data_IF_500342464942
#
_entry.id   IF_500342464942
#
_cell.length_a   1.000
_cell.length_b   1.000
_cell.length_c   1.000
_cell.angle_alpha   90.00
_cell.angle_beta   90.00
_cell.angle_gamma   90.00
#
_symmetry.space_group_name_H-M   'P 1'
#
loop_
_entity.id
_entity.type
_entity.pdbx_description
1 polymer ?
#
# COMPACT_ATOMS: atom_id res chain seq x y z
N UNK A 1 -9.73 93.75 19.73
CA UNK A 1 -10.15 92.67 19.26
C UNK A 1 -10.90 91.75 19.82
N UNK A 2 -11.96 91.67 19.41
CA UNK A 2 -12.68 90.81 20.10
C UNK A 2 -12.61 89.45 19.51
N UNK A 3 -12.83 88.33 20.10
CA UNK A 3 -12.97 86.91 19.61
C UNK A 3 -14.20 86.26 20.31
N UNK A 4 -14.96 85.65 19.25
CA UNK A 4 -16.28 84.90 19.49
C UNK A 4 -16.32 83.43 20.08
N UNK A 5 -16.64 83.44 21.03
CA UNK A 5 -17.18 81.79 21.66
C UNK A 5 -18.00 80.98 20.86
N UNK A 6 -17.28 79.70 20.79
CA UNK A 6 -18.60 78.36 20.05
C UNK A 6 -18.92 77.66 20.89
N UNK A 7 -20.60 77.80 21.38
CA UNK A 7 -21.01 77.06 22.02
C UNK A 7 -21.15 75.39 21.44
N UNK A 8 -20.64 74.57 22.11
CA UNK A 8 -20.70 72.99 22.29
C UNK A 8 -21.84 72.29 22.37
N UNK A 9 -22.46 71.34 21.49
CA UNK A 9 -23.47 70.87 22.03
C UNK A 9 -23.51 70.08 21.85
N UNK A 10 -23.85 69.65 23.38
CA UNK A 10 -23.67 67.66 23.88
C UNK A 10 -24.80 66.78 23.52
N UNK A 11 -24.76 66.28 22.34
CA UNK A 11 -25.35 64.98 21.82
C UNK A 11 -25.82 64.15 22.93
N UNK A 12 -26.54 63.47 23.70
CA UNK A 12 -26.78 62.34 24.77
C UNK A 12 -27.15 61.53 23.44
N UNK A 13 -25.93 60.27 23.94
CA UNK A 13 -26.23 58.65 23.40
C UNK A 13 -26.88 57.83 23.94
N UNK A 14 -28.35 57.90 23.57
CA UNK A 14 -29.21 57.03 24.67
C UNK A 14 -28.60 55.33 24.54
N UNK A 15 -28.80 54.92 25.61
CA UNK A 15 -28.25 53.75 26.08
C UNK A 15 -29.43 52.75 25.53
N UNK A 16 -28.88 51.93 24.19
CA UNK A 16 -29.47 50.47 23.79
C UNK A 16 -29.30 49.70 25.45
N UNK A 17 -31.09 49.42 25.49
CA UNK A 17 -31.52 47.87 26.81
C UNK A 17 -30.05 46.95 26.51
N UNK A 18 -29.42 46.47 27.28
CA UNK A 18 -28.66 45.16 27.03
C UNK A 18 -29.50 43.88 26.96
N UNK A 19 -30.89 43.80 27.12
CA UNK A 19 -31.53 42.62 26.72
C UNK A 19 -31.95 42.31 25.57
N UNK A 20 -31.82 42.85 24.65
CA UNK A 20 -31.67 42.66 23.24
C UNK A 20 -30.52 41.89 22.68
N UNK A 21 -29.19 42.32 23.31
CA UNK A 21 -28.42 41.35 22.91
C UNK A 21 -28.04 39.72 23.58
N UNK A 22 -28.59 39.97 24.79
CA UNK A 22 -28.95 38.83 25.46
C UNK A 22 -29.45 37.26 24.57
N UNK A 23 -30.68 37.97 24.39
CA UNK A 23 -31.80 36.96 23.77
C UNK A 23 -31.29 36.65 22.11
N UNK A 24 -30.57 37.47 21.86
CA UNK A 24 -29.66 37.07 20.71
C UNK A 24 -28.50 36.34 19.97
N UNK A 25 -27.59 36.04 21.69
CA UNK A 25 -26.96 35.56 21.84
C UNK A 25 -27.62 33.78 21.63
N UNK A 26 -28.77 33.58 23.06
CA UNK A 26 -29.07 32.44 23.15
C UNK A 26 -29.81 32.14 22.31
N UNK A 27 -30.59 32.80 20.79
CA UNK A 27 -31.18 32.19 20.01
C UNK A 27 -30.16 31.55 18.97
N UNK A 28 -28.87 32.27 18.74
CA UNK A 28 -27.69 31.61 17.98
C UNK A 28 -27.34 30.18 18.52
N UNK A 29 -27.20 30.50 19.88
CA UNK A 29 -26.75 29.16 20.40
C UNK A 29 -27.80 27.93 20.40
N UNK A 30 -29.19 28.04 20.16
CA UNK A 30 -30.32 27.13 20.30
C UNK A 30 -30.19 26.71 18.87
N UNK A 31 -29.91 27.53 17.61
CA UNK A 31 -29.72 27.25 16.15
C UNK A 31 -29.06 26.45 15.98
N UNK A 32 -27.51 26.68 16.63
CA UNK A 32 -26.55 25.82 16.29
C UNK A 32 -26.61 24.18 17.22
N UNK A 33 -27.21 24.28 18.72
CA UNK A 33 -27.52 23.05 18.67
C UNK A 33 -28.46 21.96 17.47
N UNK A 34 -29.35 22.49 16.56
CA UNK A 34 -29.90 22.01 15.74
C UNK A 34 -29.61 21.64 14.47
N UNK A 35 -27.68 21.76 14.58
CA UNK A 35 -27.03 21.47 13.03
C UNK A 35 -27.70 19.62 13.01
N UNK A 36 -27.89 19.26 12.23
CA UNK A 36 -27.89 17.90 11.68
C UNK A 36 -26.67 17.13 12.15
N UNK A 37 -26.52 16.31 13.23
CA UNK A 37 -25.81 15.47 13.48
C UNK A 37 -25.16 14.51 12.02
N UNK A 38 -24.10 15.23 11.78
CA UNK A 38 -23.63 14.04 10.28
C UNK A 38 -24.42 12.57 10.64
N UNK A 39 -24.69 12.51 9.47
CA UNK A 39 -25.99 10.60 9.79
C UNK A 39 -23.97 9.98 9.70
N UNK A 40 -24.30 8.97 11.10
CA UNK A 40 -23.88 7.91 10.74
C UNK A 40 -23.24 7.54 9.41
N UNK A 41 -21.37 7.27 9.27
CA UNK A 41 -21.70 7.22 7.72
C UNK A 41 -22.47 5.69 7.27
N UNK A 42 -22.66 5.41 6.73
CA UNK A 42 -23.73 4.25 6.06
C UNK A 42 -22.26 3.36 6.03
N UNK A 43 -23.10 2.00 6.83
CA UNK A 43 -21.96 1.27 7.69
C UNK A 43 -21.27 0.18 6.54
N UNK A 44 -20.30 0.57 6.51
CA UNK A 44 -19.11 -0.42 5.65
C UNK A 44 -18.58 -0.62 6.31
N UNK A 45 -18.12 -2.22 6.39
CA UNK A 45 -17.02 -2.78 6.67
C UNK A 45 -15.77 -2.36 6.58
N UNK A 46 -15.30 -1.93 7.72
CA UNK A 46 -13.67 -1.66 7.72
C UNK A 46 -12.85 -2.68 7.56
N UNK A 47 -11.60 -2.45 6.28
CA UNK A 47 -10.67 -4.10 6.26
C UNK A 47 -9.27 -3.56 6.42
N UNK A 48 -8.24 -3.74 7.61
CA UNK A 48 -6.99 -3.30 7.40
C UNK A 48 -6.29 -4.39 6.30
N UNK A 49 -5.22 -3.22 5.69
CA UNK A 49 -4.40 -4.40 4.65
C UNK A 49 -2.86 -3.83 5.08
N UNK A 50 -2.24 -4.43 4.83
CA UNK A 50 -0.51 -4.05 4.99
C UNK A 50 0.10 -5.21 4.03
N UNK A 51 1.30 -4.10 4.30
CA UNK A 51 2.25 -5.23 3.55
C UNK A 51 3.89 -5.13 4.01
N UNK A 52 4.49 -6.33 4.03
CA UNK A 52 5.71 -6.44 4.72
C UNK A 52 6.49 -7.06 4.80
N UNK A 53 8.08 -6.96 3.91
CA UNK A 53 8.92 -7.21 3.59
C UNK A 53 9.46 -7.85 4.81
N UNK A 54 9.81 -9.33 5.17
CA UNK A 54 10.05 -9.68 5.78
C UNK A 54 11.94 -10.50 6.11
N UNK A 55 12.52 -9.68 5.52
CA UNK A 55 13.86 -9.64 4.80
C UNK A 55 14.65 -11.44 5.19
N UNK A 56 14.10 -12.31 4.33
CA UNK A 56 14.55 -13.66 4.36
C UNK A 56 14.17 -14.39 5.45
N UNK A 57 12.93 -14.51 5.41
CA UNK A 57 12.46 -15.60 6.31
C UNK A 57 12.72 -16.94 5.71
N UNK A 58 12.85 -17.34 6.70
CA UNK A 58 13.82 -19.11 6.80
C UNK A 58 12.60 -19.63 7.74
N UNK A 59 12.17 -20.77 7.66
CA UNK A 59 11.43 -21.75 8.57
C UNK A 59 12.14 -22.54 9.51
N UNK A 60 13.48 -22.57 9.62
CA UNK A 60 14.61 -23.30 10.58
C UNK A 60 15.47 -21.48 11.37
N UNK A 61 15.68 -22.23 12.88
CA UNK A 61 16.88 -21.32 13.24
C UNK A 61 17.69 -21.46 12.67
N UNK A 62 18.37 -20.08 12.39
CA UNK A 62 19.51 -20.14 12.09
C UNK A 62 20.36 -19.90 10.33
N UNK A 63 19.03 -20.51 9.82
CA UNK A 63 18.97 -20.08 8.50
C UNK A 63 19.13 -19.28 7.52
N UNK A 64 19.96 -19.27 6.37
CA UNK A 64 19.39 -18.56 5.04
C UNK A 64 20.53 -17.41 5.19
N UNK A 65 20.08 -15.98 5.07
CA UNK A 65 20.89 -14.88 4.76
C UNK A 65 20.60 -13.47 5.58
N UNK A 66 19.72 -14.49 6.65
CA UNK A 66 19.41 -13.28 7.90
C UNK A 66 18.87 -14.54 8.86
N UNK A 67 20.12 -14.99 9.65
CA UNK A 67 20.26 -16.15 10.56
C UNK A 67 18.96 -15.54 11.77
N UNK A 68 18.29 -15.97 12.01
CA UNK A 68 17.06 -15.83 13.26
C UNK A 68 17.26 -16.74 14.08
N UNK A 69 17.58 -16.21 15.75
CA UNK A 69 17.03 -17.54 16.77
C UNK A 69 15.35 -17.37 17.02
N UNK A 70 14.97 -18.31 17.92
CA UNK A 70 13.94 -17.90 18.86
C UNK A 70 13.40 -16.87 19.04
N UNK A 71 14.09 -15.84 19.55
CA UNK A 71 14.29 -14.28 20.03
C UNK A 71 13.83 -13.63 19.15
N UNK A 72 14.39 -13.78 17.56
CA UNK A 72 14.25 -12.95 16.82
C UNK A 72 13.01 -12.91 16.16
N UNK A 73 12.28 -14.48 16.02
CA UNK A 73 11.13 -14.65 15.75
C UNK A 73 9.72 -14.27 16.66
N UNK A 74 10.35 -13.99 17.78
CA UNK A 74 8.76 -13.29 18.98
C UNK A 74 9.29 -12.09 18.57
N UNK A 75 10.24 -11.21 18.25
CA UNK A 75 10.51 -10.28 18.02
C UNK A 75 9.38 -10.08 16.57
N UNK A 76 9.28 -10.55 15.40
CA UNK A 76 8.54 -10.66 14.14
C UNK A 76 7.20 -11.45 14.83
N UNK A 77 6.95 -11.85 15.34
CA UNK A 77 5.41 -11.82 15.84
C UNK A 77 5.00 -10.73 16.88
N UNK A 78 6.13 -9.80 17.33
CA UNK A 78 5.26 -8.86 18.23
C UNK A 78 5.47 -7.50 17.30
N UNK A 79 5.75 -7.58 16.29
CA UNK A 79 5.45 -6.27 15.13
C UNK A 79 4.61 -7.06 14.08
N UNK A 80 4.11 -8.19 14.48
CA UNK A 80 2.58 -8.68 13.50
C UNK A 80 1.43 -8.20 13.88
N UNK A 81 1.32 -8.53 15.66
CA UNK A 81 0.21 -8.30 16.35
C UNK A 81 0.47 -6.59 16.76
N UNK A 82 1.03 -6.22 16.37
CA UNK A 82 1.29 -4.41 16.72
C UNK A 82 0.69 -4.05 15.68
N UNK A 83 0.90 -4.52 14.61
CA UNK A 83 0.84 -4.44 13.02
C UNK A 83 -1.37 -3.90 12.77
N UNK A 84 -1.53 -4.76 13.44
CA UNK A 84 -3.24 -5.22 14.10
C UNK A 84 -3.89 -4.83 12.49
N UNK A 85 -3.31 -6.07 11.45
CA UNK A 85 -3.85 -5.77 10.02
C UNK A 85 -4.37 -6.90 10.08
N UNK A 86 -5.85 -6.66 9.37
CA UNK A 86 -6.45 -8.26 8.39
C UNK A 86 -5.83 -8.91 7.52
N UNK A 87 -5.24 -8.28 6.77
CA UNK A 87 -4.56 -9.28 5.39
C UNK A 87 -3.45 -8.43 5.78
N UNK A 88 -2.15 -9.53 5.61
CA UNK A 88 -0.78 -8.71 5.40
C UNK A 88 -0.01 -9.20 4.40
N UNK A 89 -0.11 -8.81 2.73
CA UNK A 89 0.73 -9.00 1.93
C UNK A 89 2.45 -9.19 2.60
N UNK A 90 3.63 -10.14 2.49
CA UNK A 90 4.49 -10.53 2.67
C UNK A 90 5.38 -10.76 1.39
N UNK A 91 6.81 -10.19 2.11
CA UNK A 91 7.80 -10.74 0.96
C UNK A 91 9.16 -11.28 1.85
N UNK A 92 10.03 -12.03 0.63
CA UNK A 92 10.77 -12.61 1.07
C UNK A 92 10.77 -13.78 2.16
N UNK A 93 9.81 -14.52 2.08
CA UNK A 93 9.38 -15.66 2.73
C UNK A 93 9.75 -16.96 1.85
N UNK A 94 10.62 -18.14 2.52
CA UNK A 94 10.86 -19.24 1.93
C UNK A 94 10.16 -20.37 1.63
N UNK A 95 8.89 -20.35 3.09
CA UNK A 95 7.80 -21.20 2.41
C UNK A 95 6.77 -21.09 3.27
N UNK A 96 5.69 -21.70 3.47
CA UNK A 96 4.82 -21.91 4.02
C UNK A 96 4.99 -21.85 5.62
N UNK A 97 6.02 -22.68 6.16
CA UNK A 97 6.35 -23.10 6.89
C UNK A 97 7.34 -22.01 7.90
N UNK A 98 7.74 -21.19 7.32
CA UNK A 98 8.45 -19.38 7.92
C UNK A 98 7.46 -18.93 8.09
N UNK A 99 6.41 -18.97 7.29
CA UNK A 99 5.35 -17.98 7.76
C UNK A 99 5.32 -18.49 8.90
N UNK A 100 4.55 -19.47 9.01
CA UNK A 100 4.18 -20.12 10.29
C UNK A 100 4.82 -19.61 11.54
N UNK A 101 6.27 -19.31 11.14
CA UNK A 101 7.03 -18.69 12.63
C UNK A 101 6.64 -17.68 13.27
N UNK A 102 5.72 -17.01 11.94
CA UNK A 102 5.53 -15.33 12.56
C UNK A 102 3.84 -15.50 12.84
N UNK A 103 2.78 -15.62 12.11
CA UNK A 103 1.87 -16.33 11.65
C UNK A 103 0.87 -17.13 12.44
N UNK A 104 0.47 -17.94 13.44
CA UNK A 104 -0.41 -18.26 13.92
C UNK A 104 -0.79 -19.02 13.22
N UNK A 105 -0.72 -20.21 11.86
CA UNK A 105 -1.70 -21.41 11.53
C UNK A 105 -2.76 -21.57 12.00
N UNK A 106 -3.37 -21.13 13.05
CA UNK A 106 -4.31 -20.99 13.87
C UNK A 106 -5.75 -20.32 13.49
N UNK A 107 -5.03 -19.27 13.63
CA UNK A 107 -5.55 -17.89 13.64
C UNK A 107 -5.66 -17.50 12.15
N UNK A 108 -4.85 -17.38 11.45
CA UNK A 108 -4.39 -16.80 10.41
C UNK A 108 -4.42 -17.99 8.76
N UNK A 109 -5.16 -17.67 7.55
CA UNK A 109 -4.67 -18.77 6.58
C UNK A 109 -3.20 -17.98 6.12
N UNK A 110 -2.57 -19.17 5.63
CA UNK A 110 -0.89 -18.79 5.35
C UNK A 110 -1.05 -18.87 3.80
N UNK A 111 -0.65 -18.01 2.59
CA UNK A 111 -0.24 -18.34 1.29
C UNK A 111 0.75 -17.76 1.14
N UNK A 112 1.56 -18.75 0.40
CA UNK A 112 2.49 -18.47 -0.04
C UNK A 112 2.61 -18.65 -1.94
N UNK A 113 3.48 -18.13 -2.91
CA UNK A 113 3.24 -18.45 -4.12
C UNK A 113 3.95 -19.93 -4.16
N UNK A 114 3.49 -20.78 -4.92
CA UNK A 114 3.86 -21.65 -5.19
C UNK A 114 5.24 -22.02 -6.76
N UNK A 115 5.84 -21.19 -6.49
CA UNK A 115 7.00 -20.90 -7.56
C UNK A 115 8.27 -21.82 -7.33
N UNK A 116 8.78 -22.90 -7.70
CA UNK A 116 9.67 -23.47 -7.42
C UNK A 116 10.72 -22.48 -7.25
N UNK A 117 11.44 -22.40 -6.37
CA UNK A 117 12.64 -21.34 -6.10
C UNK A 117 13.74 -22.48 -4.99
N UNK A 118 14.94 -22.81 -5.87
CA UNK A 118 16.36 -23.48 -5.35
C UNK A 118 16.96 -22.21 -5.03
N UNK A 119 17.14 -21.99 -3.88
CA UNK A 119 18.04 -21.17 -3.20
C UNK A 119 19.65 -21.47 -3.44
N UNK A 120 19.96 -20.96 -4.99
CA UNK A 120 21.41 -21.43 -5.46
C UNK A 120 22.60 -20.77 -4.75
N UNK A 121 22.52 -19.58 -4.49
CA UNK A 121 23.53 -18.23 -3.91
C UNK A 121 23.79 -18.19 -3.17
N UNK A 122 25.08 -18.03 -2.39
CA UNK A 122 25.60 -17.49 -1.21
C UNK A 122 25.20 -16.72 -0.38
N UNK A 123 25.11 -16.48 0.63
CA UNK A 123 24.60 -15.10 1.20
C UNK A 123 26.38 -14.08 1.02
N UNK A 124 25.86 -13.12 0.90
CA UNK A 124 27.45 -12.21 1.01
C UNK A 124 27.93 -12.12 2.18
N UNK A 125 29.00 -12.43 2.39
CA UNK A 125 29.84 -12.57 3.71
C UNK A 125 29.18 -12.89 4.54
N UNK A 126 29.05 -13.96 4.58
CA UNK A 126 28.41 -15.08 5.43
C UNK A 126 28.57 -16.28 4.79
N UNK A 127 30.25 -16.96 5.76
CA UNK A 127 30.29 -18.19 5.04
C UNK A 127 29.62 -19.57 5.14
N UNK A 128 29.32 -20.21 4.62
CA UNK A 128 28.61 -21.59 4.61
C UNK A 128 26.92 -21.87 4.62
N UNK A 129 26.38 -19.70 4.54
CA UNK A 129 25.16 -19.64 4.26
C UNK A 129 24.92 -19.68 3.58
N UNK A 130 23.14 -19.82 2.34
CA UNK A 130 22.94 -20.06 1.37
C UNK A 130 21.71 -19.13 1.07
N UNK A 131 21.49 -18.63 0.35
CA UNK A 131 20.19 -17.84 0.06
C UNK A 131 19.40 -18.56 -0.34
N UNK A 132 17.77 -19.09 0.50
CA UNK A 132 16.69 -19.84 0.69
C UNK A 132 15.77 -19.08 -0.30
N UNK A 133 14.59 -19.59 -0.82
CA UNK A 133 13.72 -18.63 -1.80
C UNK A 133 13.32 -17.95 -1.25
N UNK A 134 12.66 -16.61 -2.14
CA UNK A 134 12.06 -15.20 -1.38
C UNK A 134 10.70 -15.41 -2.14
N UNK A 135 10.03 -15.76 -1.84
CA UNK A 135 8.90 -15.76 -2.14
C UNK A 135 8.00 -14.25 -1.39
N UNK A 136 6.86 -14.28 -2.31
CA UNK A 136 5.65 -13.40 -1.92
C UNK A 136 4.61 -14.03 -1.40
N UNK A 137 3.73 -13.97 -0.60
CA UNK A 137 2.67 -14.23 0.38
C UNK A 137 1.84 -13.34 0.71
N UNK A 138 0.74 -14.13 1.08
CA UNK A 138 0.09 -13.24 1.92
C UNK A 138 -0.34 -14.37 3.82
N UNK A 139 -0.55 -13.33 4.85
CA UNK A 139 -1.11 -14.21 5.88
C UNK A 139 -2.70 -13.16 6.60
N UNK A 140 -3.49 -13.84 6.50
CA UNK A 140 -4.97 -13.66 6.03
C UNK A 140 -5.60 -13.91 7.30
N UNK A 141 -6.02 -13.10 8.23
CA UNK A 141 -6.77 -13.25 9.79
C UNK A 141 -8.17 -13.63 9.34
N UNK A 142 -8.21 -14.97 9.89
CA UNK A 142 -9.47 -15.76 9.06
C UNK A 142 -10.95 -15.16 10.39
N UNK A 143 -11.29 -14.77 11.24
CA UNK A 143 -12.20 -14.46 12.09
C UNK A 143 -12.54 -12.82 11.57
N UNK A 144 -11.51 -12.12 11.46
CA UNK A 144 -11.32 -10.64 10.39
C UNK A 144 -12.17 -10.99 9.19
N UNK A 145 -11.78 -11.67 8.50
CA UNK A 145 -12.40 -12.03 7.54
C UNK A 145 -13.98 -12.41 7.25
N UNK A 146 -14.25 -13.06 8.15
CA UNK A 146 -15.47 -13.77 8.66
C UNK A 146 -16.30 -12.83 9.37
N UNK A 147 -15.73 -11.85 10.14
CA UNK A 147 -16.55 -11.00 10.57
C UNK A 147 -17.23 -9.92 9.82
N UNK A 148 -16.03 -9.44 8.49
CA UNK A 148 -16.27 -8.68 7.11
C UNK A 148 -17.42 -9.55 6.44
N UNK A 149 -17.96 -10.52 6.35
CA UNK A 149 -18.78 -11.15 5.67
C UNK A 149 -17.93 -11.40 4.16
N UNK A 150 -17.19 -11.74 4.46
CA UNK A 150 -15.63 -12.34 3.14
C UNK A 150 -14.96 -13.21 3.09
N UNK A 151 -15.11 -13.95 2.10
CA UNK A 151 -14.16 -15.22 2.22
C UNK A 151 -13.10 -14.74 1.05
N UNK A 152 -11.84 -15.68 0.71
CA UNK A 152 -10.81 -15.32 -0.04
C UNK A 152 -10.80 -16.64 -0.90
N UNK A 153 -9.98 -16.46 -1.85
CA UNK A 153 -9.87 -17.30 -3.04
C UNK A 153 -8.54 -16.95 -3.52
N UNK A 154 -7.48 -17.92 -3.60
CA UNK A 154 -5.92 -18.37 -3.96
C UNK A 154 -6.07 -18.08 -5.53
N UNK A 155 -5.28 -17.25 -6.43
CA UNK A 155 -5.63 -17.13 -7.54
C UNK A 155 -4.64 -17.44 -8.61
N UNK A 156 -4.04 -18.12 -9.48
CA UNK A 156 -3.03 -18.45 -10.11
C UNK A 156 -2.16 -17.39 -10.17
N UNK A 157 -0.76 -17.56 -9.51
CA UNK A 157 0.40 -16.83 -9.54
C UNK A 157 0.38 -16.02 -10.64
N UNK A 158 1.16 -14.65 -10.70
CA UNK A 158 1.26 -13.65 -11.47
C UNK A 158 2.50 -14.27 -12.19
N UNK A 159 2.34 -15.18 -13.13
CA UNK A 159 4.05 -15.61 -13.26
C UNK A 159 5.29 -14.92 -14.36
N UNK A 160 4.41 -13.93 -15.04
CA UNK A 160 4.77 -12.82 -16.05
C UNK A 160 6.04 -11.96 -15.15
N UNK A 161 5.44 -11.86 -14.12
CA UNK A 161 6.64 -10.59 -13.37
C UNK A 161 7.76 -11.26 -12.91
N UNK A 162 7.69 -12.71 -12.82
CA UNK A 162 9.09 -13.45 -12.49
C UNK A 162 9.59 -13.97 -13.77
N UNK A 163 8.98 -13.53 -14.76
CA UNK A 163 10.41 -14.13 -16.34
C UNK A 163 11.65 -13.59 -16.30
N UNK A 164 12.54 -14.43 -16.14
CA UNK A 164 13.64 -15.19 -15.93
C UNK A 164 14.11 -15.25 -14.46
N UNK A 165 13.34 -16.46 -13.92
CA UNK A 165 13.23 -16.69 -12.54
C UNK A 165 13.13 -16.01 -11.97
N UNK A 166 12.82 -14.50 -11.65
CA UNK A 166 12.60 -13.72 -11.42
C UNK A 166 11.34 -13.95 -9.94
N UNK A 167 10.80 -13.20 -8.79
CA UNK A 167 9.84 -14.08 -8.06
C UNK A 167 8.10 -13.32 -9.10
N UNK A 168 7.08 -13.92 -8.71
CA UNK A 168 6.22 -13.85 -8.85
C UNK A 168 5.19 -12.83 -7.81
N UNK A 169 4.14 -12.57 -8.71
CA UNK A 169 3.40 -12.21 -7.78
C UNK A 169 2.37 -12.69 -7.25
N UNK A 170 1.91 -13.23 -5.72
CA UNK A 170 1.07 -14.08 -5.37
C UNK A 170 -0.28 -13.01 -5.44
N UNK A 171 -1.45 -13.73 -6.27
CA UNK A 171 -2.78 -12.92 -5.90
C UNK A 171 -3.63 -13.72 -4.78
N UNK A 172 -4.47 -13.04 -4.21
CA UNK A 172 -6.10 -13.74 -4.33
C UNK A 172 -7.27 -12.86 -4.49
N UNK A 173 -8.46 -13.00 -4.60
CA UNK A 173 -9.81 -12.88 -4.70
C UNK A 173 -10.32 -12.67 -3.48
N UNK A 174 -10.79 -11.35 -3.15
CA UNK A 174 -11.84 -11.54 -2.14
C UNK A 174 -13.30 -11.43 -2.45
N UNK A 175 -13.77 -12.48 -1.73
CA UNK A 175 -15.15 -12.65 -2.64
C UNK A 175 -16.82 -12.38 -1.41
N UNK A 176 -17.30 -11.86 -1.91
CA UNK A 176 -18.78 -11.40 -1.20
C UNK A 176 -19.74 -12.38 -1.54
N UNK A 177 -20.54 -13.15 -0.69
CA UNK A 177 -21.44 -14.17 -1.44
C UNK A 177 -21.14 -14.46 -2.45
N UNK A 178 -20.13 -15.34 -2.97
CA UNK A 178 -19.35 -16.07 -3.91
C UNK A 178 -19.54 -14.73 -5.15
N UNK A 179 -19.12 -13.73 -5.12
CA UNK A 179 -18.87 -12.86 -5.64
C UNK A 179 -17.58 -12.14 -5.58
N UNK A 180 -16.90 -12.08 -6.86
CA UNK A 180 -15.40 -10.95 -6.82
C UNK A 180 -15.63 -9.57 -6.36
N UNK A 181 -15.05 -9.29 -5.08
CA UNK A 181 -15.36 -8.09 -4.64
C UNK A 181 -13.45 -7.04 -4.98
N UNK A 182 -12.82 -7.70 -4.33
CA UNK A 182 -11.13 -7.30 -4.55
C UNK A 182 -10.35 -7.96 -4.69
N UNK A 183 -9.63 -7.73 -5.71
CA UNK A 183 -8.22 -8.42 -6.21
C UNK A 183 -6.99 -7.67 -5.26
N UNK A 184 -6.24 -8.79 -4.48
CA UNK A 184 -5.12 -8.07 -3.93
C UNK A 184 -3.84 -9.25 -4.57
N UNK A 185 -3.01 -8.15 -5.06
CA UNK A 185 -1.42 -8.53 -5.42
C UNK A 185 0.05 -8.62 -4.77
N UNK A 186 0.31 -9.53 -3.55
CA UNK A 186 1.97 -9.14 -3.20
C UNK A 186 2.97 -9.24 -4.39
N UNK A 187 3.79 -8.11 -4.24
CA UNK A 187 4.53 -8.01 -5.36
C UNK A 187 6.01 -7.76 -4.62
N UNK A 188 6.91 -8.13 -5.12
CA UNK A 188 8.54 -8.05 -4.64
C UNK A 188 9.29 -7.67 -6.40
N UNK A 189 9.29 -6.42 -6.53
CA UNK A 189 9.60 -5.84 -7.69
C UNK A 189 11.65 -6.21 -7.46
N UNK A 190 12.18 -5.78 -8.75
CA UNK A 190 13.57 -5.92 -8.98
C UNK A 190 14.50 -4.58 -8.14
N UNK A 191 15.21 -5.27 -7.14
CA UNK A 191 16.34 -4.22 -6.51
C UNK A 191 16.96 -3.78 -7.13
N UNK A 192 17.67 -2.78 -6.92
CA UNK A 192 18.82 -1.74 -7.60
C UNK A 192 18.27 -0.89 -8.52
N UNK A 193 17.55 -0.41 -8.89
CA UNK A 193 16.80 0.78 -9.59
C UNK A 193 15.64 1.28 -8.73
N UNK A 194 15.98 2.00 -7.68
CA UNK A 194 15.10 2.62 -6.67
C UNK A 194 14.62 3.98 -7.09
N UNK A 195 15.32 4.58 -8.15
CA UNK A 195 15.29 5.80 -8.43
C UNK A 195 15.84 6.20 -9.97
N UNK A 196 15.91 7.63 -10.49
CA UNK A 196 16.17 7.61 -12.13
C UNK A 196 15.26 7.30 -12.96
N UNK A 197 15.59 7.71 -14.47
CA UNK A 197 15.14 7.43 -15.67
C UNK A 197 15.02 5.68 -15.53
N UNK A 198 13.74 5.36 -16.42
CA UNK A 198 13.46 4.03 -16.72
C UNK A 198 13.38 4.02 -18.62
N UNK A 199 13.40 5.40 -19.31
CA UNK A 199 13.21 5.21 -20.23
C UNK A 199 14.37 5.38 -21.24
N UNK A 200 14.01 5.45 -22.66
CA UNK A 200 15.28 5.49 -23.23
C UNK A 200 16.54 4.39 -22.96
N UNK A 201 17.63 4.87 -23.09
CA UNK A 201 18.94 3.89 -22.89
C UNK A 201 19.09 3.76 -21.99
N UNK A 202 18.57 2.79 -21.06
CA UNK A 202 19.15 2.44 -19.86
C UNK A 202 20.11 0.87 -19.64
N UNK A 203 21.04 1.61 -19.15
CA UNK A 203 22.11 0.94 -19.14
C UNK A 203 22.43 -0.28 -18.07
N UNK A 204 21.53 0.03 -16.76
CA UNK A 204 21.83 -0.91 -15.64
C UNK A 204 20.73 -1.83 -15.80
N UNK A 205 21.60 -3.18 -15.72
CA UNK A 205 20.53 -4.34 -15.88
C UNK A 205 19.92 -4.71 -15.03
N UNK A 206 19.87 -4.31 -13.98
CA UNK A 206 18.95 -3.86 -12.72
C UNK A 206 17.83 -3.48 -13.56
N UNK A 207 17.71 -2.16 -13.64
CA UNK A 207 16.77 -0.99 -14.20
C UNK A 207 15.64 -1.43 -15.66
N UNK A 208 16.57 -2.26 -16.55
CA UNK A 208 16.49 -2.93 -17.71
C UNK A 208 15.23 -4.30 -17.20
N UNK A 209 15.65 -4.60 -16.02
CA UNK A 209 14.50 -5.94 -15.75
C UNK A 209 13.47 -4.88 -15.00
N UNK A 210 13.34 -4.03 -14.03
CA UNK A 210 12.58 -3.46 -13.58
C UNK A 210 11.28 -2.63 -14.36
N UNK A 211 12.07 -2.06 -15.11
CA UNK A 211 11.18 -1.50 -16.68
C UNK A 211 10.53 -2.66 -17.07
N UNK A 212 10.93 -3.96 -17.38
CA UNK A 212 10.11 -5.06 -18.43
C UNK A 212 8.79 -5.71 -17.11
N UNK A 213 9.30 -5.35 -15.75
CA UNK A 213 8.35 -5.81 -14.65
C UNK A 213 7.00 -4.77 -14.70
N UNK A 214 7.58 -3.20 -14.50
CA UNK A 214 6.64 -2.11 -14.84
C UNK A 214 5.52 -2.14 -15.71
N UNK A 215 6.15 -2.31 -17.26
CA UNK A 215 5.34 -2.98 -18.74
C UNK A 215 4.39 -3.82 -18.48
N UNK A 216 4.84 -5.22 -17.63
CA UNK A 216 3.97 -6.26 -17.24
C UNK A 216 2.64 -6.25 -16.39
N UNK A 217 3.33 -5.21 -15.69
CA UNK A 217 2.39 -4.73 -14.31
C UNK A 217 1.09 -3.63 -14.80
N UNK A 218 2.05 -2.73 -15.69
CA UNK A 218 1.00 -1.83 -16.39
C UNK A 218 -0.97 -2.63 -17.54
N UNK A 219 0.54 -3.46 -18.28
CA UNK A 219 -0.73 -4.37 -18.66
C UNK A 219 -1.75 -5.00 -17.95
N UNK A 220 -1.27 -5.81 -16.71
CA UNK A 220 -2.29 -6.00 -15.64
C UNK A 220 -2.99 -5.29 -15.10
N UNK A 221 -2.60 -3.91 -14.54
CA UNK A 221 -4.04 -2.44 -14.15
C UNK A 221 -4.56 -2.56 -15.45
N UNK A 222 -3.88 -2.05 -16.64
CA UNK A 222 -5.20 -1.66 -17.79
C UNK A 222 -6.37 -2.76 -18.15
N UNK A 223 -5.88 -4.22 -17.83
CA UNK A 223 -7.15 -4.77 -18.00
C UNK A 223 -8.03 -4.91 -16.96
N UNK A 224 -7.66 -4.47 -15.36
CA UNK A 224 -8.73 -4.19 -14.24
C UNK A 224 -9.31 -2.97 -14.49
N UNK A 225 -8.72 -1.98 -15.15
CA UNK A 225 -9.36 -0.51 -15.30
C UNK A 225 -10.21 -0.41 -16.37
N UNK A 226 -10.17 -1.28 -16.75
CA UNK A 226 -11.13 -1.64 -18.67
C UNK A 226 -12.18 -2.28 -18.30
N UNK A 227 -11.55 -3.36 -16.96
CA UNK A 227 -13.17 -4.01 -16.44
C UNK A 227 -14.22 -3.79 -15.44
N UNK A 228 -13.01 -2.23 -15.16
CA UNK A 228 -13.99 -1.44 -13.90
C UNK A 228 -13.89 -2.70 -12.20
N UNK A 229 -12.80 -3.39 -12.36
CA UNK A 229 -12.45 -4.25 -11.35
C UNK A 229 -11.46 -3.48 -10.11
N UNK A 230 -12.31 -3.88 -8.75
CA UNK A 230 -11.25 -3.25 -7.59
C UNK A 230 -10.22 -4.43 -7.71
N UNK A 231 -8.96 -3.94 -7.58
CA UNK A 231 -7.59 -3.84 -7.14
C UNK A 231 -6.76 -3.58 -5.71
N UNK A 232 -5.76 -4.08 -5.40
CA UNK A 232 -4.67 -3.49 -4.75
C UNK A 232 -3.61 -3.93 -4.98
N UNK A 233 -2.41 -3.38 -5.01
CA UNK A 233 -1.09 -3.81 -5.25
C UNK A 233 -0.50 -3.42 -3.93
N UNK A 234 -0.03 -4.71 -3.01
CA UNK A 234 0.89 -4.33 -2.21
C UNK A 234 2.16 -5.16 -2.22
N UNK A 235 3.34 -4.20 -2.01
CA UNK A 235 4.80 -5.04 -1.44
C UNK A 235 5.95 -3.87 -1.63
N UNK A 236 6.91 -4.40 -1.37
CA UNK A 236 8.13 -3.92 -2.28
C UNK A 236 8.60 -4.17 -3.72
N UNK A 237 8.27 -2.74 -3.96
CA UNK A 237 8.23 -2.20 -5.36
C UNK A 237 10.04 -2.11 -5.83
N UNK A 238 10.75 -1.51 -4.68
CA UNK A 238 12.15 -1.52 -5.06
C UNK A 238 11.82 -0.25 -5.79
N UNK A 239 11.16 0.84 -5.77
CA UNK A 239 11.18 2.37 -6.33
C UNK A 239 10.37 3.08 -5.46
N UNK A 240 10.89 4.13 -5.95
CA UNK A 240 10.45 5.16 -5.25
C UNK A 240 9.06 5.88 -5.95
N UNK A 241 8.06 5.35 -5.87
CA UNK A 241 6.76 5.61 -6.88
C UNK A 241 6.35 7.26 -6.42
N UNK A 242 6.55 7.52 -4.99
CA UNK A 242 6.04 9.20 -4.37
C UNK A 242 7.17 9.93 -4.85
N UNK A 243 8.23 10.01 -5.86
CA UNK A 243 9.00 10.69 -6.41
C UNK A 243 8.66 11.80 -7.38
N UNK A 244 8.58 13.04 -7.64
CA UNK A 244 7.97 13.73 -8.85
C UNK A 244 8.68 12.91 -10.19
N UNK A 245 7.84 12.74 -11.01
CA UNK A 245 8.09 12.41 -12.33
C UNK A 245 8.66 10.99 -12.55
N UNK A 246 8.44 10.62 -11.24
CA UNK A 246 8.81 9.04 -11.43
C UNK A 246 8.23 8.44 -12.82
N UNK A 247 9.24 7.53 -13.18
CA UNK A 247 8.75 7.12 -15.03
C UNK A 247 7.78 5.28 -14.71
N UNK A 248 8.16 5.20 -13.36
CA UNK A 248 7.80 4.11 -13.41
C UNK A 248 6.16 4.12 -12.34
N UNK A 249 6.06 5.09 -12.13
CA UNK A 249 4.34 5.33 -11.22
C UNK A 249 3.86 6.24 -12.46
N UNK A 250 4.55 7.41 -13.43
CA UNK A 250 3.92 7.76 -14.72
C UNK A 250 3.19 6.91 -15.68
N UNK A 251 3.98 5.41 -16.05
CA UNK A 251 3.45 4.44 -16.95
C UNK A 251 2.61 3.71 -16.57
N UNK A 252 2.17 3.33 -14.73
CA UNK A 252 1.36 2.62 -14.61
C UNK A 252 -0.48 2.92 -14.38
N UNK A 253 0.15 5.26 -13.80
CA UNK A 253 -1.37 5.56 -13.92
C UNK A 253 -1.16 6.60 -15.02
N UNK A 254 -1.29 6.19 -16.54
CA UNK A 254 -1.11 7.40 -17.42
C UNK A 254 -2.38 7.08 -18.69
N UNK A 255 -2.95 6.12 -17.96
CA UNK A 255 -4.11 6.07 -18.93
C UNK A 255 -4.25 5.76 -20.18
N UNK A 256 -3.03 5.09 -20.85
CA UNK A 256 -2.52 4.32 -21.87
C UNK A 256 -2.07 3.18 -21.87
N UNK A 257 -2.97 2.50 -22.48
CA UNK A 257 -2.96 1.07 -23.11
C UNK A 257 -1.63 0.47 -23.96
N UNK A 258 -0.73 -0.66 -23.16
CA UNK A 258 0.03 -0.62 -24.08
C UNK A 258 -0.11 -1.85 -25.44
N UNK A 259 0.85 -1.37 -26.29
CA UNK A 259 0.29 -2.65 -27.70
C UNK A 259 1.61 -3.35 -27.64
N UNK A 260 1.36 -4.31 -27.02
CA UNK A 260 2.44 -5.16 -26.82
C UNK A 260 3.51 -5.96 -28.32
N UNK A 261 4.42 -5.77 -28.57
CA UNK A 261 4.78 -6.18 -29.88
C UNK A 261 6.58 -6.86 -29.57
N UNK A 262 6.49 -8.25 -29.94
CA UNK A 262 7.70 -8.63 -29.63
C UNK A 262 8.87 -7.90 -29.37
N UNK A 263 9.61 -7.63 -28.87
CA UNK A 263 11.19 -7.20 -28.75
C UNK A 263 11.97 -8.05 -28.12
N UNK A 264 13.28 -8.16 -29.33
CA UNK A 264 14.52 -9.22 -29.08
C UNK A 264 15.41 -8.86 -28.20
N UNK A 265 15.48 -8.14 -27.40
CA UNK A 265 16.05 -7.13 -26.38
C UNK A 265 15.29 -7.48 -24.86
N UNK A 266 13.71 -6.90 -24.84
CA UNK A 266 13.15 -7.16 -23.56
C UNK A 266 12.00 -7.88 -23.59
N UNK A 267 11.97 -9.14 -24.97
CA UNK A 267 11.03 -9.64 -24.46
C UNK A 267 9.60 -9.33 -25.22
N UNK A 268 8.98 -7.96 -24.83
CA UNK A 268 7.73 -7.48 -25.71
C UNK A 268 8.37 -5.91 -24.68
N UNK A 269 7.35 -5.34 -26.01
CA UNK A 269 7.43 -3.56 -25.86
C UNK A 269 6.50 -3.47 -25.84
N UNK A 270 6.32 -2.38 -24.98
CA UNK A 270 5.08 -1.15 -25.16
C UNK A 270 5.55 -0.36 -25.96
N UNK A 271 4.35 -0.46 -27.09
CA UNK A 271 4.17 0.63 -28.00
C UNK A 271 3.12 1.99 -27.78
N UNK A 272 3.85 2.88 -27.43
CA UNK A 272 2.50 4.22 -26.96
C UNK A 272 2.08 4.81 -28.38
N UNK A 273 0.36 4.10 -28.01
CA UNK A 273 0.01 4.99 -29.61
C UNK A 273 -1.00 3.55 -30.29
N UNK A 274 -1.44 2.83 -30.47
CA UNK A 274 -2.23 2.20 -30.13
C UNK A 274 -3.48 2.18 -29.74
N UNK A 275 -4.27 3.80 -30.02
CA UNK A 275 -5.29 4.60 -29.39
C UNK A 275 -6.67 3.81 -29.36
N UNK A 276 -6.93 3.44 -28.48
CA UNK A 276 -8.15 3.26 -27.52
C UNK A 276 -7.98 3.78 -26.48
N UNK A 277 -8.77 4.92 -26.56
CA UNK A 277 -9.03 5.39 -25.28
C UNK A 277 -9.64 4.28 -23.91
N UNK A 278 -8.71 3.23 -23.57
CA UNK A 278 -9.00 3.19 -22.54
C UNK A 278 -9.49 3.51 -21.05
N UNK A 279 -10.08 2.71 -19.94
CA UNK A 279 -10.03 3.89 -19.54
C UNK A 279 -9.04 4.11 -18.20
N UNK A 280 -8.52 5.28 -18.07
CA UNK A 280 -7.32 5.67 -17.14
C UNK A 280 -7.63 5.21 -15.81
N UNK A 281 -6.79 4.48 -15.52
CA UNK A 281 -6.16 3.57 -14.53
C UNK A 281 -6.77 4.48 -12.97
N UNK A 282 -6.29 5.91 -13.17
CA UNK A 282 -6.61 6.46 -11.90
C UNK A 282 -6.24 6.16 -10.74
N UNK A 283 -5.16 5.54 -10.84
CA UNK A 283 -4.30 4.85 -9.82
C UNK A 283 -4.37 5.44 -8.24
N UNK A 284 -4.48 5.10 -7.33
CA UNK A 284 -4.20 5.65 -6.18
C UNK A 284 -3.38 5.27 -5.06
N UNK A 285 -1.68 6.06 -4.75
CA UNK A 285 -0.80 5.72 -3.90
C UNK A 285 -1.07 6.14 -2.64
N UNK A 286 -1.43 4.81 -1.86
CA UNK A 286 -2.01 5.16 -0.40
C UNK A 286 0.03 5.44 0.50
N UNK A 287 -0.09 6.95 0.88
CA UNK A 287 1.21 7.46 2.04
C UNK A 287 1.83 8.40 0.68
N UNK A 288 1.08 8.59 -0.34
CA UNK A 288 1.62 9.78 -1.38
C UNK A 288 1.82 11.12 -0.37
N UNK A 289 3.04 11.41 -0.52
CA UNK A 289 3.84 13.11 -0.06
C UNK A 289 3.22 12.65 1.63
N UNK A 290 3.41 11.79 1.77
CA UNK A 290 3.24 11.92 3.26
C UNK A 290 4.78 11.09 3.98
N UNK A 291 5.23 11.78 5.35
CA UNK A 291 6.68 11.38 5.45
C UNK A 291 6.67 10.64 5.70
N UNK A 292 7.82 9.72 5.19
CA UNK A 292 8.37 8.11 5.77
C UNK A 292 9.01 8.88 6.98
N UNK A 293 8.69 7.35 8.26
CA UNK A 293 9.59 7.82 9.03
C UNK A 293 11.28 6.94 8.66
N UNK A 294 11.83 7.38 9.04
CA UNK A 294 13.36 6.69 8.45
C UNK A 294 13.28 5.44 8.73
N UNK A 295 13.47 5.09 7.28
CA UNK A 295 13.72 3.63 7.08
C UNK A 295 14.58 2.76 8.13
N UNK A 296 14.32 1.80 8.36
CA UNK A 296 15.29 0.57 8.83
C UNK A 296 16.53 0.84 8.65
N UNK A 297 17.10 0.99 7.29
CA UNK A 297 18.21 1.33 6.73
C UNK A 297 18.46 2.46 6.61
N UNK A 298 19.51 3.18 6.97
CA UNK A 298 19.60 4.79 6.86
C UNK A 298 20.07 4.91 5.79
N UNK A 299 21.05 3.85 4.84
CA UNK A 299 21.04 3.72 3.71
C UNK A 299 20.37 4.57 2.48
N UNK A 300 18.33 3.97 3.05
CA UNK A 300 17.92 3.96 2.01
C UNK A 300 16.84 4.48 2.57
N UNK A 301 16.47 5.93 2.98
CA UNK A 301 15.45 6.83 3.56
C UNK A 301 14.07 7.11 2.98
N UNK A 302 14.07 7.10 1.66
CA UNK A 302 12.92 6.49 1.05
C UNK A 302 11.87 5.39 0.88
N UNK A 303 10.82 5.55 0.58
CA UNK A 303 9.73 4.54 0.67
C UNK A 303 9.66 3.67 -0.64
N UNK A 304 9.99 2.61 -0.71
CA UNK A 304 10.03 1.45 -1.81
C UNK A 304 9.07 0.17 -1.24
N UNK A 305 8.76 0.10 -0.45
CA UNK A 305 7.00 -0.30 0.01
C UNK A 305 5.91 0.32 0.03
N UNK A 306 4.84 -0.37 -1.22
CA UNK A 306 3.84 0.55 -1.42
C UNK A 306 2.60 -0.32 -1.74
N UNK A 307 1.39 0.23 -1.47
CA UNK A 307 0.46 0.31 -1.80
C UNK A 307 -0.44 1.22 -2.00
N UNK A 308 -0.73 0.39 -3.66
CA UNK A 308 -1.50 1.07 -5.03
C UNK A 308 -3.01 0.31 -5.02
N UNK A 309 -4.24 0.88 -5.29
CA UNK A 309 -5.16 1.00 -4.82
C UNK A 309 -5.67 1.24 -6.41
N UNK A 310 -6.38 0.39 -7.17
CA UNK A 310 -6.91 1.29 -8.36
C UNK A 310 -8.46 0.43 -8.88
N UNK A 311 -9.11 0.72 -9.84
CA UNK A 311 -10.66 0.90 -9.74
C UNK A 311 -11.43 1.14 -9.01
N UNK A 312 -12.36 0.76 -8.53
CA UNK A 312 -13.57 1.40 -7.21
C UNK A 312 -12.80 0.85 -5.97
N UNK A 313 -12.18 0.48 -5.96
CA UNK A 313 -11.18 0.77 -4.83
C UNK A 313 -10.06 1.25 -4.08
N UNK A 314 -9.91 2.61 -5.17
CA UNK A 314 -9.85 4.20 -4.88
C UNK A 314 -10.63 4.31 -3.92
N UNK A 315 -12.12 4.69 -3.87
CA UNK A 315 -12.66 5.19 -3.13
C UNK A 315 -13.05 4.84 -1.90
N UNK A 316 -12.59 3.53 -1.66
CA UNK A 316 -12.79 2.66 -0.52
C UNK A 316 -11.51 3.36 0.65
N UNK A 317 -10.42 4.12 0.14
CA UNK A 317 -9.26 4.43 1.00
C UNK A 317 -10.09 5.27 2.08
N UNK A 318 -9.59 4.90 3.55
CA UNK A 318 -10.08 5.91 4.36
C UNK A 318 -8.89 6.14 4.61
N UNK A 319 -9.34 8.01 4.20
CA UNK A 319 -8.69 9.20 4.69
C UNK A 319 -7.48 9.35 6.09
N UNK A 320 -6.40 9.34 5.85
CA UNK A 320 -5.57 9.37 6.98
C UNK A 320 -5.09 8.13 7.47
N UNK A 321 -5.60 7.07 7.18
CA UNK A 321 -5.34 5.87 7.60
C UNK A 321 -4.37 5.53 7.13
N UNK A 322 -3.16 5.52 6.07
CA UNK A 322 -1.89 5.18 5.93
C UNK A 322 -1.11 5.32 7.12
N UNK A 323 -0.33 4.39 7.68
CA UNK A 323 0.52 4.58 8.65
C UNK A 323 1.66 3.46 8.48
N UNK A 324 3.12 3.42 8.82
CA UNK A 324 4.18 2.82 9.10
C UNK A 324 4.05 2.75 10.58
N UNK A 325 4.60 1.11 10.56
CA UNK A 325 4.62 0.64 11.70
C UNK A 325 6.52 0.64 12.13
N UNK A 326 7.19 1.54 12.43
CA UNK A 326 8.64 1.93 13.28
C UNK A 326 9.13 0.50 13.70
N UNK A 327 10.16 0.19 13.96
CA UNK A 327 10.71 -0.49 14.79
C UNK A 327 11.17 0.31 16.26
N UNK A 328 11.43 1.56 16.66
CA UNK A 328 12.18 2.50 17.18
C UNK A 328 13.73 2.24 17.04
N UNK A 329 13.93 2.23 18.00
CA UNK A 329 16.00 1.68 18.62
C UNK A 329 16.18 0.89 19.30
N UNK A 330 17.08 -0.10 18.78
CA UNK A 330 17.43 -1.58 19.10
C UNK A 330 17.22 -2.20 17.49
N UNK A 331 17.87 -3.55 17.95
CA UNK A 331 17.29 -4.97 16.70
C UNK A 331 16.40 -5.08 15.84
N UNK A 332 16.57 -4.45 14.71
CA UNK A 332 15.50 -4.29 13.89
C UNK A 332 15.30 -5.51 13.20
N UNK A 333 13.89 -6.32 13.45
CA UNK A 333 13.42 -7.56 13.09
C UNK A 333 13.48 -7.55 11.57
N UNK A 334 13.24 -6.50 10.45
CA UNK A 334 13.30 -6.54 8.99
C UNK A 334 14.41 -5.28 8.95
N UNK A 335 14.80 -5.00 7.86
CA UNK A 335 15.71 -4.14 7.09
C UNK A 335 14.11 -2.64 6.17
N UNK A 336 12.94 -3.52 6.50
CA UNK A 336 11.87 -3.07 6.17
C UNK A 336 10.64 -2.47 6.71
N UNK A 337 10.13 -1.64 7.14
CA UNK A 337 9.03 -1.54 7.78
C UNK A 337 7.91 -1.72 7.62
N UNK A 338 6.73 -2.26 7.83
CA UNK A 338 5.65 -2.44 7.26
C UNK A 338 4.71 -1.42 7.50
N UNK A 339 4.07 -1.56 6.10
CA UNK A 339 2.93 -0.35 5.89
C UNK A 339 1.57 -0.69 5.98
N UNK A 340 0.99 0.03 6.39
CA UNK A 340 -0.95 -0.32 6.35
C UNK A 340 -2.06 0.92 6.10
N UNK A 341 -3.02 0.42 5.43
CA UNK A 341 -4.21 0.96 5.28
C UNK A 341 -5.45 0.69 5.50
N UNK A 342 -6.06 1.33 5.98
CA UNK A 342 -7.85 0.93 6.13
C UNK A 342 -8.40 1.24 4.94
N UNK A 343 -9.36 0.13 4.88
CA UNK A 343 -10.59 0.21 3.48
C UNK A 343 -12.05 0.60 4.20
N UNK A 344 -12.92 1.20 3.36
CA UNK A 344 -13.79 1.09 3.79
C UNK A 344 -15.20 0.57 2.47
N UNK A 345 -15.07 -1.03 2.91
CA UNK A 345 -15.78 -2.01 1.60
C UNK A 345 -17.09 -1.50 1.58
N UNK A 346 -17.56 -1.05 0.28
CA UNK A 346 -19.21 -1.26 -0.26
C UNK A 346 -19.55 -2.18 0.92
N UNK A 347 -21.51 -1.96 1.17
CA UNK A 347 -22.20 -2.85 1.66
C UNK A 347 -22.60 -3.79 0.79
N UNK A 348 -23.61 -4.68 1.28
CA UNK A 348 -23.51 -5.39 0.35
C UNK A 348 -25.24 -5.11 -0.53
N UNK A 349 -25.81 -3.99 -0.29
CA UNK A 349 -26.87 -3.56 -1.02
C UNK A 349 -26.56 -2.45 -2.03
N UNK A 350 -25.27 -1.85 -1.86
CA UNK A 350 -24.89 -1.00 -3.09
C UNK A 350 -24.11 -2.16 -4.16
#
# INVERSE_FOLDING_TARGET
>A
MIAPQALSTRRRLGAVPALATALAVLLAAALAALAPMPAPAAGGVELTLATWNIEHLAAADGAGCRPRSAADYQRLRDVAARLDADIIAVQEVQNTDALARVFDPAVYDLVVSPRREEGRSRCRGMDGQRRLAQRTGFAIHRQALRAAGLEHRLLPGFRELGDQGRRWGTRIQLERANRPLLELMSVHLKAGCAWGGLEGRVRRGQCQILRRQRGILEAWIDARAGADTSFVLLGDFNRQLDQPNDHFWAAIDDGEVCDWRPDPTLGRRCLPGSSRADADADLVLAGAGRPFPHAPNPKYPYAIDHIVLGGPATDWLVHGSWRVLSYGRGAKPSDHHPIAVTLRLPTATD
#
